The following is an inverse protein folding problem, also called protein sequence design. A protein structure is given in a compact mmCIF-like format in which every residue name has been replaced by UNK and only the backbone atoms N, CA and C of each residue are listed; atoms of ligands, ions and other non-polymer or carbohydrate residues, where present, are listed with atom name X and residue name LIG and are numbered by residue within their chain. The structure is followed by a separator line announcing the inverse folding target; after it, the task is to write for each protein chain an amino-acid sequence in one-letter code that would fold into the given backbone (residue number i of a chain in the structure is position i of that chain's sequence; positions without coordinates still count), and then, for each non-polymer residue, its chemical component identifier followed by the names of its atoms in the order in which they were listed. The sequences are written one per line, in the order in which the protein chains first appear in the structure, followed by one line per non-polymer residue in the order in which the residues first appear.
data_IF_544569294979
#
_entry.id   IF_544569294979
#
_cell.length_a   1.000
_cell.length_b   1.000
_cell.length_c   1.000
_cell.angle_alpha   90.00
_cell.angle_beta   90.00
_cell.angle_gamma   90.00
#
_symmetry.space_group_name_H-M   'P 1'
#
loop_
_entity.id
_entity.type
_entity.pdbx_description
1 polymer ?
#
# COMPACT_ATOMS: atom_id res chain seq x y z
N UNK A 1 15.44 20.07 13.64
CA UNK A 1 14.41 19.31 13.21
C UNK A 1 14.04 18.81 11.78
N UNK A 2 14.91 17.45 11.41
CA UNK A 2 14.87 16.96 9.45
C UNK A 2 13.54 17.09 9.04
N UNK A 3 13.59 17.37 7.89
CA UNK A 3 12.28 17.47 7.09
C UNK A 3 12.31 15.46 7.02
N UNK A 4 10.54 15.40 6.80
CA UNK A 4 10.42 14.18 6.12
C UNK A 4 11.38 14.01 5.05
N UNK A 5 11.99 12.38 4.36
CA UNK A 5 12.62 12.27 3.06
C UNK A 5 11.35 11.37 2.47
N UNK A 6 11.30 11.38 1.33
CA UNK A 6 10.35 9.87 0.00
C UNK A 6 12.00 10.13 -0.68
N UNK A 7 11.97 8.20 -0.43
CA UNK A 7 12.86 7.96 -1.11
C UNK A 7 12.17 7.04 -2.66
N UNK A 8 12.84 7.57 -3.81
CA UNK A 8 12.26 6.77 -5.15
C UNK A 8 13.24 5.88 -5.66
N UNK A 9 13.17 4.84 -5.98
CA UNK A 9 13.85 3.89 -7.09
C UNK A 9 14.11 4.94 -8.36
N UNK A 10 15.67 4.89 -8.74
CA UNK A 10 15.76 5.36 -10.35
C UNK A 10 16.34 4.45 -11.02
N UNK A 11 16.92 4.49 -12.35
CA UNK A 11 17.48 4.26 -12.97
C UNK A 11 17.71 5.28 -14.52
N UNK A 12 18.83 5.56 -14.24
CA UNK A 12 18.73 7.06 -15.33
C UNK A 12 18.30 8.16 -14.70
N UNK A 13 17.32 8.77 -15.67
CA UNK A 13 16.42 10.05 -15.43
C UNK A 13 15.14 9.20 -15.53
N UNK A 14 14.89 7.96 -14.94
CA UNK A 14 13.45 6.98 -14.90
C UNK A 14 13.49 6.46 -13.76
N UNK A 15 12.19 5.96 -13.43
CA UNK A 15 11.94 5.25 -12.38
C UNK A 15 10.78 4.04 -12.74
N UNK A 16 10.33 3.60 -11.64
CA UNK A 16 8.99 2.45 -11.66
C UNK A 16 7.49 3.10 -11.51
N UNK A 17 6.76 2.66 -11.84
CA UNK A 17 5.47 3.20 -12.09
C UNK A 17 5.21 3.31 -10.83
N UNK A 18 5.22 2.88 -9.33
CA UNK A 18 5.01 2.91 -7.80
C UNK A 18 6.06 3.89 -7.51
N UNK A 19 7.03 4.53 -7.93
CA UNK A 19 7.67 5.89 -7.79
C UNK A 19 7.23 7.09 -8.61
N UNK A 20 6.46 6.38 -9.74
CA UNK A 20 5.93 7.53 -10.40
C UNK A 20 4.75 8.22 -10.03
N UNK A 21 3.62 6.92 -9.34
CA UNK A 21 2.81 7.44 -8.73
C UNK A 21 2.93 8.55 -7.32
N UNK A 22 3.70 7.69 -6.31
CA UNK A 22 4.42 8.15 -5.54
C UNK A 22 5.16 9.95 -5.71
N UNK A 23 5.89 10.21 -6.40
CA UNK A 23 6.31 11.36 -7.17
C UNK A 23 5.11 12.31 -7.82
N UNK A 24 4.29 11.67 -8.65
CA UNK A 24 2.65 12.49 -9.10
C UNK A 24 1.83 12.99 -7.64
N UNK A 25 1.72 12.68 -6.57
CA UNK A 25 1.17 12.46 -6.06
C UNK A 25 1.79 13.56 -4.95
N UNK A 26 3.06 13.52 -4.68
CA UNK A 26 4.18 14.19 -3.96
C UNK A 26 3.92 15.56 -4.39
N UNK A 27 4.26 16.06 -5.31
CA UNK A 27 3.52 17.14 -6.84
C UNK A 27 2.67 17.54 -6.41
N UNK A 28 1.26 17.03 -6.86
CA UNK A 28 0.05 17.25 -6.55
C UNK A 28 -0.66 17.89 -5.23
N UNK A 29 -0.02 17.14 -4.05
CA UNK A 29 -0.11 17.68 -2.85
C UNK A 29 0.69 18.81 -2.41
N UNK A 30 1.77 18.95 -2.89
CA UNK A 30 2.80 20.02 -2.94
C UNK A 30 3.31 19.85 -1.11
N UNK A 31 3.39 18.44 -0.97
CA UNK A 31 3.89 18.13 0.31
C UNK A 31 5.48 18.80 0.47
N UNK A 32 5.75 18.90 2.19
CA UNK A 32 6.81 19.43 1.82
C UNK A 32 7.82 18.23 2.76
N UNK A 33 7.27 17.24 2.06
CA UNK A 33 8.87 15.78 2.08
C UNK A 33 9.71 16.04 1.27
N UNK A 34 10.98 16.08 1.64
CA UNK A 34 12.19 16.38 0.51
C UNK A 34 11.94 14.70 -0.36
N UNK A 35 12.76 15.50 -1.72
CA UNK A 35 12.22 14.04 -2.36
C UNK A 35 14.51 13.85 -2.22
N UNK A 36 14.38 12.23 -2.26
CA UNK A 36 15.62 11.87 -2.20
C UNK A 36 15.61 10.17 -3.46
N UNK A 37 16.54 10.38 -4.38
CA UNK A 37 16.20 8.88 -5.44
C UNK A 37 17.56 8.41 -5.13
N UNK A 38 17.10 6.96 -5.05
CA UNK A 38 17.98 5.71 -4.79
C UNK A 38 18.11 4.96 -6.08
N UNK A 39 19.57 5.21 -6.36
CA UNK A 39 20.25 4.48 -7.21
C UNK A 39 19.94 3.18 -7.73
N UNK A 40 19.16 2.29 -8.05
CA UNK A 40 19.10 0.67 -7.79
C UNK A 40 19.76 0.01 -9.19
N UNK A 41 21.00 0.36 -10.02
CA UNK A 41 21.31 0.28 -11.05
C UNK A 41 22.04 -1.23 -11.09
N UNK A 42 22.49 -1.86 -10.21
CA UNK A 42 22.63 -3.67 -9.80
C UNK A 42 21.27 -4.01 -9.53
N UNK A 43 20.10 -3.74 -8.93
CA UNK A 43 18.96 -4.62 -8.94
C UNK A 43 18.20 -5.14 -10.42
N UNK A 44 18.25 -6.32 -10.92
CA UNK A 44 18.30 -6.86 -12.29
C UNK A 44 16.65 -6.86 -12.23
N UNK A 45 15.50 -6.78 -11.10
CA UNK A 45 14.51 -7.06 -11.01
C UNK A 45 13.76 -5.55 -12.04
N UNK A 46 14.92 -4.57 -11.76
CA UNK A 46 14.55 -3.31 -12.22
C UNK A 46 14.53 -2.92 -14.06
N UNK A 47 15.53 -4.10 -14.26
CA UNK A 47 15.96 -3.92 -15.68
C UNK A 47 14.93 -5.01 -16.64
N UNK A 48 14.14 -5.37 -16.00
CA UNK A 48 12.88 -5.78 -17.02
C UNK A 48 11.68 -5.04 -17.24
N UNK A 49 11.23 -4.72 -16.55
CA UNK A 49 10.42 -3.78 -15.63
C UNK A 49 10.11 -2.27 -16.76
N UNK A 50 9.00 -1.56 -17.61
CA UNK A 50 8.84 -0.34 -17.26
C UNK A 50 9.24 0.83 -16.86
N UNK A 51 10.41 1.51 -17.15
CA UNK A 51 10.52 2.88 -16.16
C UNK A 51 9.91 3.64 -16.80
N UNK A 52 9.61 4.83 -16.08
CA UNK A 52 9.05 6.10 -16.60
C UNK A 52 10.11 7.49 -16.29
N UNK A 53 10.03 8.57 -16.91
CA UNK A 53 10.88 9.23 -17.03
C UNK A 53 10.60 10.35 -16.26
N UNK A 54 11.16 11.09 -15.40
CA UNK A 54 11.07 11.89 -14.34
C UNK A 54 11.22 13.21 -14.64
N UNK A 55 11.10 14.16 -14.56
CA UNK A 55 10.91 15.65 -14.39
C UNK A 55 11.99 16.05 -13.02
N UNK A 56 12.70 15.57 -12.33
CA UNK A 56 13.71 15.29 -11.66
C UNK A 56 15.16 16.18 -12.00
N UNK A 57 15.36 17.65 -12.13
CA UNK A 57 16.97 18.26 -12.63
C UNK A 57 17.66 17.24 -11.71
N UNK A 58 18.31 16.12 -12.25
CA UNK A 58 19.19 15.53 -11.73
C UNK A 58 20.07 16.41 -10.74
N UNK A 59 20.14 17.15 -9.77
CA UNK A 59 21.41 17.22 -8.90
C UNK A 59 22.10 16.21 -8.19
N UNK A 60 22.97 16.28 -8.06
CA UNK A 60 23.69 14.99 -7.53
C UNK A 60 23.50 15.12 -6.03
N UNK A 61 22.88 15.71 -5.61
CA UNK A 61 22.57 16.23 -3.81
C UNK A 61 21.92 15.41 -3.95
N UNK A 62 21.07 14.50 -4.88
CA UNK A 62 19.09 14.14 -4.71
C UNK A 62 19.67 12.71 -4.54
N UNK A 63 20.73 12.24 -4.93
CA UNK A 63 20.96 10.80 -5.25
C UNK A 63 21.95 10.17 -4.03
N UNK A 64 21.30 9.45 -3.42
CA UNK A 64 21.58 8.65 -2.18
C UNK A 64 22.06 7.20 -2.32
N UNK A 65 22.90 6.50 -2.27
CA UNK A 65 23.21 5.34 -1.80
C UNK A 65 22.37 4.44 -1.18
N UNK A 66 22.07 3.48 -0.77
CA UNK A 66 21.24 2.85 -0.15
C UNK A 66 22.75 2.14 0.51
N UNK A 67 22.91 1.63 1.87
CA UNK A 67 23.68 1.12 2.75
C UNK A 67 22.98 -0.13 2.91
N UNK A 68 23.88 -1.18 3.65
CA UNK A 68 23.03 -2.62 3.62
C UNK A 68 22.09 -2.82 5.10
N UNK A 69 22.76 -1.67 5.90
CA UNK A 69 22.24 -1.47 7.33
C UNK A 69 20.79 -0.34 7.66
N UNK A 70 20.89 0.26 6.45
CA UNK A 70 19.43 1.17 6.33
C UNK A 70 18.18 0.35 6.50
N UNK A 71 17.37 1.12 6.93
CA UNK A 71 15.83 0.88 7.31
C UNK A 71 15.29 0.57 6.14
N UNK A 72 15.75 1.62 5.17
CA UNK A 72 15.33 1.74 3.70
C UNK A 72 15.82 0.38 3.17
N UNK A 73 16.76 -0.29 2.99
CA UNK A 73 17.37 -1.61 2.70
C UNK A 73 16.43 -2.48 3.02
N UNK A 74 15.79 -2.70 4.17
CA UNK A 74 14.56 -3.76 4.23
C UNK A 74 13.20 -3.36 3.76
N UNK A 75 13.17 -2.38 3.35
CA UNK A 75 11.41 -2.41 2.34
C UNK A 75 11.51 -1.87 1.20
N UNK A 76 10.71 -2.29 0.58
CA UNK A 76 9.67 -1.96 -0.93
C UNK A 76 9.89 -0.53 -1.31
N UNK A 77 10.34 0.15 -2.20
CA UNK A 77 10.45 1.47 -2.63
C UNK A 77 9.36 1.24 -3.58
N UNK A 78 8.62 2.79 -3.61
CA UNK A 78 8.75 3.90 -2.28
C UNK A 78 8.36 3.59 -1.07
N UNK A 79 9.35 4.48 -0.65
CA UNK A 79 9.50 4.32 0.96
C UNK A 79 9.34 5.67 1.65
N UNK A 80 9.43 6.02 2.98
CA UNK A 80 9.18 7.62 3.54
C UNK A 80 9.89 7.42 4.57
N UNK A 81 10.73 8.31 4.88
CA UNK A 81 11.14 8.31 6.22
C UNK A 81 10.92 9.53 7.17
N UNK A 82 9.97 9.51 8.13
CA UNK A 82 9.60 11.08 8.69
C UNK A 82 10.70 11.06 9.39
N UNK A 83 11.29 12.52 9.61
CA UNK A 83 12.25 13.30 10.20
C UNK A 83 12.42 13.12 11.58
N UNK A 84 13.72 12.69 11.63
CA UNK A 84 14.63 12.56 13.02
C UNK A 84 14.01 13.82 14.08
N UNK A 85 13.34 13.49 14.79
CA UNK A 85 13.28 14.68 16.15
C UNK A 85 13.69 13.83 17.26
N UNK A 86 14.92 14.71 18.12
CA UNK A 86 15.46 14.39 18.58
C UNK A 86 15.19 13.59 19.86
N UNK A 87 15.66 12.27 20.11
CA UNK A 87 15.13 11.54 20.95
C UNK A 87 14.33 10.43 20.59
N UNK A 88 13.68 10.38 19.33
CA UNK A 88 12.57 9.67 18.99
C UNK A 88 13.33 8.24 17.94
N UNK A 89 13.10 7.17 18.16
CA UNK A 89 13.28 6.31 16.51
C UNK A 89 12.87 6.76 15.41
N UNK A 90 13.27 6.46 14.34
CA UNK A 90 13.09 6.64 13.21
C UNK A 90 11.83 6.16 12.63
N UNK A 91 11.00 6.77 12.07
CA UNK A 91 9.44 6.08 11.77
C UNK A 91 9.93 6.03 10.23
N UNK A 92 9.36 4.69 9.58
CA UNK A 92 9.68 4.57 8.24
C UNK A 92 7.95 4.34 7.86
N UNK A 93 7.70 4.81 6.72
CA UNK A 93 5.78 4.42 6.06
C UNK A 93 6.33 3.51 4.98
N UNK A 94 5.68 2.61 4.63
CA UNK A 94 6.16 1.52 3.62
C UNK A 94 4.76 1.43 3.11
N UNK A 95 4.81 0.77 2.21
CA UNK A 95 3.44 0.49 1.07
C UNK A 95 3.02 1.92 0.03
N UNK A 96 2.56 1.76 -1.03
CA UNK A 96 2.38 3.08 -1.99
C UNK A 96 1.28 3.63 -0.97
N UNK A 97 -0.30 3.02 -0.74
CA UNK A 97 -0.85 3.46 -0.26
C UNK A 97 -0.72 4.14 1.18
N UNK A 98 -0.34 3.49 1.87
CA UNK A 98 0.83 4.34 3.23
C UNK A 98 1.37 5.58 2.60
N UNK A 99 1.75 5.32 2.07
CA UNK A 99 2.95 6.65 1.96
C UNK A 99 2.76 7.95 1.08
N UNK A 100 1.64 7.37 -0.08
CA UNK A 100 0.63 8.41 -0.75
C UNK A 100 -0.37 9.12 0.68
N UNK A 101 -0.82 8.03 1.22
CA UNK A 101 -1.63 9.05 2.71
C UNK A 101 -0.97 9.65 3.37
N UNK A 102 0.67 9.22 4.04
CA UNK A 102 1.28 10.29 4.60
C UNK A 102 1.27 11.45 3.67
N UNK A 103 2.27 11.67 2.36
CA UNK A 103 2.16 13.01 1.46
C UNK A 103 0.75 13.75 1.71
N UNK A 104 -0.35 13.22 1.37
CA UNK A 104 -1.70 14.43 1.21
C UNK A 104 -1.52 14.85 2.75
N UNK A 105 -1.61 14.04 3.85
CA UNK A 105 -1.87 14.34 4.85
C UNK A 105 -0.73 15.13 5.65
N UNK A 106 0.67 15.50 4.69
CA UNK A 106 1.35 16.78 5.08
C UNK A 106 1.37 17.25 3.86
N UNK A 107 0.23 17.41 3.43
CA UNK A 107 -0.10 18.77 2.22
C UNK A 107 0.16 20.08 3.33
N UNK A 108 0.54 21.20 2.33
CA UNK A 108 0.46 22.42 2.99
C UNK A 108 -1.49 22.92 2.90
N UNK A 109 -1.65 22.81 2.08
CA UNK A 109 -3.22 22.77 1.63
C UNK A 109 -3.96 21.51 2.30
N UNK A 110 -4.45 21.97 3.70
CA UNK A 110 -5.36 21.33 4.20
C UNK A 110 -6.76 20.61 3.79
N UNK A 111 -7.14 21.07 2.70
CA UNK A 111 -8.38 21.40 1.77
C UNK A 111 -8.29 19.72 1.24
N UNK A 112 -7.24 19.79 0.88
CA UNK A 112 -6.66 18.34 0.17
C UNK A 112 -6.52 16.96 0.92
N UNK A 113 -7.24 17.19 2.42
CA UNK A 113 -6.97 16.22 3.06
C UNK A 113 -8.73 15.47 2.82
N UNK A 114 -9.33 16.38 2.21
CA UNK A 114 -10.93 15.58 1.99
C UNK A 114 -10.83 14.20 0.39
N UNK A 115 -9.85 13.99 0.15
CA UNK A 115 -9.08 13.12 -0.72
C UNK A 115 -8.93 11.61 0.10
N UNK A 116 -8.23 11.97 1.44
CA UNK A 116 -8.47 10.36 2.47
C UNK A 116 -10.31 10.23 2.16
N UNK A 117 -11.13 10.67 1.88
CA UNK A 117 -12.22 10.28 2.48
C UNK A 117 -13.19 10.53 3.51
N UNK A 118 -14.48 9.54 3.79
CA UNK A 118 -15.31 10.35 5.28
C UNK A 118 -14.24 9.85 6.29
N UNK A 119 -13.63 10.35 7.09
CA UNK A 119 -13.05 10.16 7.99
C UNK A 119 -11.71 9.81 8.24
N UNK A 120 -10.97 10.06 6.61
CA UNK A 120 -9.72 9.47 6.69
C UNK A 120 -9.24 8.56 6.26
N UNK A 121 -10.03 7.44 5.94
CA UNK A 121 -10.46 6.12 5.95
C UNK A 121 -10.19 5.54 4.36
N UNK A 122 -10.03 6.68 3.24
CA UNK A 122 -9.97 5.98 2.34
C UNK A 122 -8.50 5.12 1.98
N UNK A 123 -8.38 3.77 1.44
CA UNK A 123 -7.28 3.20 1.43
C UNK A 123 -6.16 2.67 2.91
N UNK A 124 -6.65 3.04 3.93
CA UNK A 124 -6.37 2.93 5.09
C UNK A 124 -6.14 1.75 5.84
N UNK A 125 -6.51 0.56 5.19
CA UNK A 125 -6.23 -0.83 5.42
C UNK A 125 -5.74 -1.01 4.43
N UNK A 126 -4.80 -2.45 5.06
CA UNK A 126 -3.80 -2.47 3.84
C UNK A 126 -4.07 -3.53 3.06
N UNK A 127 -3.42 -3.97 2.30
CA UNK A 127 -3.70 -4.78 0.49
C UNK A 127 -4.30 -6.08 1.12
N UNK A 128 -4.22 -6.52 1.91
CA UNK A 128 -3.77 -8.26 2.43
C UNK A 128 -5.57 -8.19 3.14
N UNK A 129 -5.84 -7.33 3.86
CA UNK A 129 -7.59 -7.41 4.24
C UNK A 129 -8.39 -6.08 3.55
N UNK A 130 -8.18 -5.63 2.32
CA UNK A 130 -8.96 -4.24 1.62
C UNK A 130 -8.86 -4.90 0.22
N UNK A 131 -10.14 -5.17 -0.43
CA UNK A 131 -10.04 -5.75 -1.89
C UNK A 131 -10.12 -4.20 -2.26
N UNK A 132 -10.79 -3.00 -2.25
CA UNK A 132 -10.02 -2.10 -2.70
C UNK A 132 -8.97 -1.70 -2.70
N UNK A 133 -8.28 -1.67 -1.53
CA UNK A 133 -6.80 -1.38 -1.72
C UNK A 133 -5.56 -2.22 -2.20
N UNK A 134 -6.14 -3.76 -2.00
CA UNK A 134 -5.43 -4.59 -3.32
C UNK A 134 -5.22 -3.97 -4.60
N UNK A 135 -6.61 -3.86 -4.81
CA UNK A 135 -7.18 -3.24 -6.55
C UNK A 135 -6.65 -2.04 -7.12
N UNK A 136 -6.34 -0.88 -6.25
CA UNK A 136 -5.72 0.67 -6.12
C UNK A 136 -4.06 0.64 -6.25
N UNK A 137 -3.15 -0.34 -5.34
CA UNK A 137 -2.19 -0.68 -5.42
C UNK A 137 -1.30 -1.55 -5.36
N UNK A 138 -1.96 -2.77 -6.03
CA UNK A 138 -1.54 -4.25 -6.38
C UNK A 138 -1.98 -4.36 -7.55
N UNK A 139 -3.15 -4.59 -7.75
CA UNK A 139 -3.41 -5.20 -8.97
C UNK A 139 -3.92 -4.26 -10.59
N UNK A 140 -4.02 -3.05 -10.18
CA UNK A 140 -3.91 -2.14 -11.44
C UNK A 140 -2.52 -1.81 -11.72
N UNK A 141 -1.91 -1.30 -10.80
CA UNK A 141 -0.40 -1.32 -11.04
C UNK A 141 0.07 -2.58 -11.85
N UNK A 142 0.35 -3.85 -11.53
CA UNK A 142 0.47 -4.70 -11.67
C UNK A 142 -0.21 -5.21 -13.05
N UNK A 143 -1.64 -5.12 -13.22
CA UNK A 143 -2.11 -5.00 -15.03
C UNK A 143 -1.81 -4.47 -16.11
N UNK A 144 -1.12 -3.00 -15.25
CA UNK A 144 -0.70 -1.66 -16.50
C UNK A 144 0.59 -2.45 -16.82
N UNK A 145 1.61 -2.86 -15.63
CA UNK A 145 3.05 -3.46 -15.91
C UNK A 145 2.91 -4.48 -16.89
N UNK A 146 1.93 -5.10 -16.99
CA UNK A 146 1.69 -6.59 -18.11
C UNK A 146 1.54 -5.37 -19.22
N UNK A 147 0.34 -4.94 -19.46
CA UNK A 147 0.14 -4.34 -20.48
C UNK A 147 1.23 -3.94 -21.47
N UNK A 148 2.04 -2.49 -20.68
CA UNK A 148 2.89 -2.32 -21.29
C UNK A 148 3.97 -2.96 -21.77
N UNK A 149 4.33 -3.97 -21.24
CA UNK A 149 5.30 -5.28 -21.47
C UNK A 149 4.90 -6.37 -22.48
N UNK A 150 3.62 -6.07 -23.14
CA UNK A 150 3.02 -6.73 -24.20
C UNK A 150 3.79 -6.22 -25.89
N UNK A 151 4.32 -6.61 -26.73
CA UNK A 151 4.82 -6.49 -28.08
C UNK A 151 3.22 -5.73 -28.60
N UNK A 152 3.04 -4.67 -29.12
CA UNK A 152 2.33 -4.03 -29.93
C UNK A 152 1.90 -4.32 -31.37
N UNK A 153 3.28 -5.53 -32.13
CA UNK A 153 3.06 -5.78 -33.48
C UNK A 153 2.00 -6.94 -33.99
N UNK A 154 1.09 -6.54 -33.05
CA UNK A 154 -0.22 -7.62 -33.30
C UNK A 154 -1.34 -6.82 -33.88
N UNK A 155 -2.51 -8.11 -34.84
CA UNK A 155 -3.62 -7.30 -35.16
C UNK A 155 -4.51 -6.86 -34.20
N UNK A 156 -4.59 -7.83 -32.78
CA UNK A 156 -5.26 -7.39 -31.42
C UNK A 156 -4.46 -7.12 -30.13
N UNK A 157 -5.31 -5.93 -29.83
CA UNK A 157 -4.88 -5.49 -28.76
C UNK A 157 -5.99 -5.99 -27.69
N UNK A 158 -5.35 -6.44 -26.46
CA UNK A 158 -5.92 -6.77 -25.45
C UNK A 158 -6.24 -6.14 -23.98
N UNK A 159 -7.05 -5.50 -23.51
CA UNK A 159 -7.20 -4.18 -22.78
C UNK A 159 -7.01 -5.08 -21.18
N UNK A 160 -6.27 -4.36 -20.54
CA UNK A 160 -5.63 -4.64 -19.29
C UNK A 160 -6.80 -5.45 -18.46
N UNK A 161 -6.89 -6.45 -17.55
CA UNK A 161 -8.63 -6.59 -17.08
C UNK A 161 -8.50 -5.96 -16.33
N UNK A 162 -7.29 -5.48 -15.37
CA UNK A 162 -8.17 -4.33 -13.90
C UNK A 162 -9.07 -3.14 -14.66
N UNK A 163 -8.44 -2.65 -15.75
CA UNK A 163 -9.08 -1.66 -16.16
C UNK A 163 -10.73 -1.64 -16.54
N UNK A 164 -11.09 -3.30 -16.95
CA UNK A 164 -12.33 -3.36 -17.56
C UNK A 164 -13.00 -3.81 -16.27
N UNK A 165 -12.15 -4.45 -14.89
CA UNK A 165 -12.80 -4.75 -13.79
C UNK A 165 -12.65 -3.04 -13.33
N UNK A 166 -12.30 -1.98 -13.67
CA UNK A 166 -12.91 -0.88 -12.89
C UNK A 166 -14.30 -0.09 -13.97
N UNK A 167 -14.11 -0.46 -14.87
CA UNK A 167 -15.29 -0.04 -15.85
C UNK A 167 -16.54 -0.77 -15.29
N UNK A 168 -16.45 -1.83 -15.18
CA UNK A 168 -17.59 -2.74 -14.75
C UNK A 168 -18.06 -1.82 -12.53
N UNK A 169 -16.85 -1.74 -11.89
CA UNK A 169 -17.10 -1.15 -10.78
C UNK A 169 -17.93 0.29 -11.04
N UNK A 170 -17.23 1.35 -11.84
CA UNK A 170 -18.22 2.49 -12.31
C UNK A 170 -19.67 2.18 -12.64
N UNK A 171 -19.90 1.03 -12.84
CA UNK A 171 -21.18 0.84 -13.51
C UNK A 171 -22.03 0.29 -12.33
N UNK A 172 -21.46 -0.03 -11.20
CA UNK A 172 -21.95 -0.16 -10.43
C UNK A 172 -22.43 1.21 -9.61
N UNK A 173 -23.70 1.05 -8.42
CA UNK A 173 -24.61 1.98 -7.78
C UNK A 173 -23.21 2.14 -6.62
N UNK A 174 -23.14 4.00 -6.48
CA UNK A 174 -22.47 4.60 -5.73
C UNK A 174 -23.00 3.60 -3.78
N UNK A 175 -21.94 3.44 -3.43
CA UNK A 175 -21.91 3.46 -2.40
C UNK A 175 -21.13 3.80 -0.95
N UNK A 176 -21.71 4.82 -0.64
CA UNK A 176 -21.24 5.82 0.34
C UNK A 176 -21.75 6.00 1.98
N UNK A 177 -21.12 6.22 2.95
CA UNK A 177 -22.24 6.16 4.33
C UNK A 177 -23.16 7.87 3.94
N UNK A 178 -22.44 8.58 3.60
CA UNK A 178 -23.52 10.14 3.55
C UNK A 178 -24.24 10.14 2.29
N UNK A 179 -25.00 8.57 1.51
CA UNK A 179 -25.27 8.86 0.04
C UNK A 179 -26.82 9.72 0.12
N UNK A 180 -27.59 9.14 1.15
CA UNK A 180 -28.81 9.98 1.59
C UNK A 180 -28.16 11.83 1.53
N UNK A 181 -27.72 12.19 2.06
CA UNK A 181 -27.20 13.46 2.41
C UNK A 181 -27.00 14.15 0.54
N UNK A 182 -25.98 13.18 -0.09
CA UNK A 182 -25.24 14.09 -1.73
C UNK A 182 -26.73 13.87 -2.00
N UNK A 183 -27.56 12.85 -2.18
CA UNK A 183 -28.75 12.76 -2.65
C UNK A 183 -29.81 13.89 -2.54
N UNK A 184 -30.50 14.13 -1.19
CA UNK A 184 -31.06 15.03 -1.25
C UNK A 184 -30.50 16.91 -1.92
N UNK A 185 -28.88 16.76 -1.51
CA UNK A 185 -28.28 17.83 -1.95
C UNK A 185 -28.21 18.07 -3.76
N UNK A 186 -28.14 17.06 -4.57
CA UNK A 186 -28.55 16.79 -5.91
C UNK A 186 -29.90 17.34 -6.53
N UNK A 187 -31.03 16.68 -5.36
CA UNK A 187 -32.21 16.45 -5.60
C UNK A 187 -33.29 16.81 -4.57
N UNK A 188 -33.57 17.53 -3.88
CA UNK A 188 -34.26 18.05 -2.86
C UNK A 188 -35.64 17.75 -2.91
N UNK A 189 -36.23 16.79 -2.29
CA UNK A 189 -37.19 16.12 -2.00
C UNK A 189 -37.81 15.89 -0.38
N UNK A 190 -38.80 16.44 -0.55
CA UNK A 190 -39.63 16.73 0.89
C UNK A 190 -40.09 14.98 1.57
N UNK A 191 -39.87 14.10 0.65
CA UNK A 191 -39.83 12.79 1.19
C UNK A 191 -38.36 12.31 1.35
N UNK A 192 -38.72 11.32 2.98
CA UNK A 192 -37.21 10.49 3.26
C UNK A 192 -36.79 10.02 1.91
N UNK A 193 -35.59 9.63 1.35
CA UNK A 193 -35.08 8.56 0.69
C UNK A 193 -34.43 7.83 1.48
N UNK A 194 -34.92 6.70 0.93
CA UNK A 194 -34.06 5.23 1.91
C UNK A 194 -32.16 5.10 0.76
N UNK A 195 -31.30 4.65 1.52
CA UNK A 195 -30.28 4.59 1.19
C UNK A 195 -30.22 3.79 0.12
N UNK A 196 -30.99 3.18 -0.81
CA UNK A 196 -30.66 2.14 -1.81
C UNK A 196 -31.31 2.94 -3.10
N UNK A 197 -32.85 3.71 -3.00
CA UNK A 197 -32.63 4.89 -3.01
C UNK A 197 -31.73 5.88 -4.26
N UNK A 198 -31.42 6.31 -2.91
CA UNK A 198 -30.11 7.63 -2.59
C UNK A 198 -29.15 7.08 -3.99
N UNK A 199 -28.58 5.60 -3.66
CA UNK A 199 -27.68 5.22 -4.17
C UNK A 199 -27.97 5.64 -5.76
N UNK A 200 -28.97 4.80 -6.04
CA UNK A 200 -29.32 4.92 -7.83
C UNK A 200 -29.58 6.60 -8.07
N UNK A 201 -29.42 7.63 -7.47
CA UNK A 201 -29.41 8.65 -7.83
C UNK A 201 -28.23 9.85 -7.79
N UNK A 202 -27.01 9.29 -7.42
CA UNK A 202 -26.09 9.42 -7.18
C UNK A 202 -24.90 8.84 -8.14
N UNK A 203 -24.31 9.10 -9.03
CA UNK A 203 -23.41 8.98 -10.14
C UNK A 203 -21.90 8.86 -9.64
N UNK A 204 -21.57 7.95 -10.52
CA UNK A 204 -19.70 8.03 -10.02
C UNK A 204 -19.58 9.65 -11.52
N UNK A 205 -18.52 10.23 -10.45
CA UNK A 205 -17.33 11.21 -11.08
C UNK A 205 -16.43 10.65 -10.97
N UNK A 206 -16.53 10.02 -9.73
CA UNK A 206 -14.72 9.41 -9.23
C UNK A 206 -14.92 8.09 -8.57
N UNK A 207 -14.01 7.28 -8.81
CA UNK A 207 -14.15 5.86 -8.58
C UNK A 207 -14.82 5.37 -7.41
N UNK A 208 -14.75 5.96 -6.02
CA UNK A 208 -15.24 5.78 -5.16
C UNK A 208 -17.34 6.06 -5.34
N UNK A 209 -17.22 7.51 -5.73
CA UNK A 209 -18.48 8.06 -5.55
C UNK A 209 -18.51 9.60 -6.33
N UNK A 210 -18.90 10.30 -6.12
CA UNK A 210 -19.17 11.80 -6.52
C UNK A 210 -17.90 12.69 -6.31
N UNK A 211 -16.94 12.15 -4.97
CA UNK A 211 -16.20 13.07 -4.51
C UNK A 211 -14.44 12.36 -5.18
N UNK A 212 -13.60 13.11 -5.43
CA UNK A 212 -11.95 12.73 -5.64
C UNK A 212 -11.61 12.07 -4.52
N UNK A 213 -11.44 10.80 -4.38
CA UNK A 213 -10.63 10.21 -3.14
C UNK A 213 -8.64 9.80 -3.70
N UNK A 214 -8.32 9.45 -2.55
CA UNK A 214 -6.75 9.01 -2.68
C UNK A 214 -6.89 7.72 -3.95
N UNK A 215 -7.75 6.81 -3.83
CA UNK A 215 -7.99 5.90 -4.83
C UNK A 215 -7.89 6.19 -6.20
N UNK A 216 -8.52 7.10 -6.59
CA UNK A 216 -8.27 7.83 -7.92
C UNK A 216 -7.22 8.45 -8.10
N UNK A 217 -6.54 9.02 -7.19
CA UNK A 217 -4.95 9.57 -7.75
C UNK A 217 -3.83 8.70 -7.54
N UNK A 218 -4.17 6.81 -7.27
CA UNK A 218 -3.16 6.01 -7.14
C UNK A 218 -3.37 5.48 -8.86
N UNK A 219 -5.07 5.22 -9.03
CA UNK A 219 -5.29 4.61 -10.44
C UNK A 219 -4.82 6.10 -11.77
N UNK A 220 -5.09 6.57 -11.62
CA UNK A 220 -5.13 7.71 -12.13
C UNK A 220 -3.57 7.98 -12.99
N UNK A 221 -2.48 7.30 -12.88
CA UNK A 221 -1.43 7.27 -13.57
C UNK A 221 -1.51 6.00 -14.48
N UNK A 222 -1.64 4.98 -13.78
CA UNK A 222 -2.09 4.13 -14.62
C UNK A 222 -3.34 4.02 -15.42
N UNK A 223 -4.19 4.38 -15.46
CA UNK A 223 -5.23 4.76 -16.76
C UNK A 223 -4.24 5.54 -17.81
N UNK A 224 -3.33 6.55 -17.14
CA UNK A 224 -3.36 7.46 -17.90
C UNK A 224 -1.89 6.90 -19.03
N UNK A 225 -0.69 6.27 -18.44
CA UNK A 225 -0.26 5.60 -18.90
C UNK A 225 -0.63 4.43 -20.16
N UNK A 226 -1.43 3.56 -19.49
CA UNK A 226 -2.45 2.66 -20.55
C UNK A 226 -2.64 3.46 -21.88
N UNK A 227 -3.54 4.28 -21.42
CA UNK A 227 -4.76 5.74 -21.83
C UNK A 227 -3.65 5.90 -23.30
N UNK A 228 -2.17 6.63 -23.12
CA UNK A 228 -1.20 6.80 -23.55
C UNK A 228 -0.81 5.81 -24.93
N UNK A 229 -0.64 4.58 -24.69
CA UNK A 229 -0.61 3.70 -25.21
C UNK A 229 -1.37 2.96 -25.97
N UNK A 230 -2.84 2.90 -26.00
CA UNK A 230 -4.00 2.59 -26.29
C UNK A 230 -3.87 3.69 -27.71
N UNK A 231 -3.91 5.33 -27.63
CA UNK A 231 -3.53 6.04 -28.52
C UNK A 231 -2.58 5.40 -29.95
N UNK A 232 -1.42 5.72 -28.78
CA UNK A 232 -0.36 5.10 -29.76
C UNK A 232 -0.67 4.30 -30.92
N UNK A 233 -1.41 3.01 -30.76
CA UNK A 233 -1.79 2.03 -31.86
C UNK A 233 -2.77 2.14 -32.06
N UNK A 234 -3.93 3.63 -32.26
CA UNK A 234 -4.88 4.27 -32.97
C UNK A 234 -6.34 3.39 -32.49
N UNK A 235 -5.78 3.04 -30.66
CA UNK A 235 -7.40 2.64 -29.78
C UNK A 235 -8.11 3.70 -29.36
N UNK A 236 -8.84 3.76 -29.08
CA UNK A 236 -9.66 4.63 -28.58
C UNK A 236 -10.34 4.47 -27.12
N UNK A 237 -9.85 4.53 -25.75
CA UNK A 237 -11.01 3.74 -24.76
C UNK A 237 -12.22 4.05 -24.79
N UNK A 238 -12.58 5.29 -24.82
CA UNK A 238 -13.86 5.78 -25.12
C UNK A 238 -14.98 4.88 -26.18
N UNK A 239 -14.26 4.00 -26.59
CA UNK A 239 -15.25 3.30 -27.47
C UNK A 239 -15.32 1.76 -26.76
N UNK A 240 -14.51 1.29 -25.90
CA UNK A 240 -14.55 0.32 -25.46
C UNK A 240 -14.89 0.02 -23.81
N UNK A 241 -14.07 1.30 -22.83
CA UNK A 241 -14.60 1.70 -21.54
C UNK A 241 -14.73 3.06 -21.27
N UNK A 242 -16.27 3.32 -21.89
CA UNK A 242 -16.91 4.44 -21.48
C UNK A 242 -16.74 5.38 -20.36
N UNK A 243 -16.99 5.05 -19.20
CA UNK A 243 -17.11 5.51 -17.77
C UNK A 243 -15.55 5.60 -17.52
N UNK A 244 -14.79 4.78 -17.80
CA UNK A 244 -13.67 5.02 -17.39
C UNK A 244 -12.83 5.98 -18.06
N UNK A 245 -13.07 5.93 -19.57
CA UNK A 245 -12.79 7.33 -20.20
C UNK A 245 -13.33 8.57 -19.58
N UNK A 246 -14.76 8.85 -19.47
CA UNK A 246 -14.99 10.12 -18.78
C UNK A 246 -14.46 10.43 -17.17
N UNK A 247 -14.29 9.15 -16.64
CA UNK A 247 -13.43 9.01 -15.53
C UNK A 247 -11.92 9.83 -15.98
N UNK A 248 -11.21 9.43 -16.31
CA UNK A 248 -9.80 9.76 -16.84
C UNK A 248 -10.38 10.91 -17.51
N UNK A 249 -10.62 11.76 -18.13
CA UNK A 249 -11.35 13.53 -18.83
C UNK A 249 -11.41 14.42 -17.07
N UNK A 250 -12.32 13.69 -16.44
CA UNK A 250 -12.48 14.67 -15.18
C UNK A 250 -11.41 14.39 -14.60
N UNK A 251 -10.45 13.30 -14.44
CA UNK A 251 -9.58 13.67 -13.42
C UNK A 251 -7.90 14.48 -13.91
N UNK A 252 -8.26 14.13 -14.83
CA UNK A 252 -7.35 15.30 -15.84
C UNK A 252 -7.24 16.43 -15.93
N UNK A 253 -8.42 17.49 -15.91
CA UNK A 253 -9.20 18.54 -15.16
C UNK A 253 -8.54 18.93 -13.68
N UNK A 254 -8.40 17.97 -13.36
CA UNK A 254 -8.18 18.49 -11.54
C UNK A 254 -6.64 18.14 -11.46
N UNK A 255 -5.87 16.96 -11.92
CA UNK A 255 -4.69 16.93 -12.01
C UNK A 255 -3.70 17.00 -13.11
N UNK A 256 -4.04 16.80 -14.43
CA UNK A 256 -2.82 16.80 -15.07
C UNK A 256 -2.14 18.34 -14.86
N UNK A 257 -1.72 18.95 -14.68
CA UNK A 257 -0.84 19.99 -14.36
C UNK A 257 0.68 19.24 -13.23
N UNK A 258 0.06 18.88 -12.50
CA UNK A 258 1.04 17.48 -11.14
C UNK A 258 1.28 16.59 -12.02
N UNK A 259 0.22 16.16 -13.33
CA UNK A 259 1.21 14.60 -13.86
C UNK A 259 1.94 15.30 -14.61
N UNK A 260 1.79 16.46 -15.76
CA UNK A 260 3.20 17.29 -16.44
C UNK A 260 4.10 17.65 -15.41
N UNK A 261 3.71 17.57 -14.38
CA UNK A 261 5.41 18.29 -13.34
C UNK A 261 5.89 17.25 -13.52
N UNK A 262 5.27 15.87 -12.90
CA UNK A 262 5.89 14.81 -12.22
C UNK A 262 6.72 14.27 -13.09
N UNK A 263 5.92 13.64 -14.79
CA UNK A 263 6.76 13.11 -15.58
C UNK A 263 7.39 14.19 -16.57
N UNK A 264 8.36 13.37 -17.03
CA UNK A 264 9.05 14.06 -18.32
C UNK A 264 8.48 13.48 -19.50
N UNK A 265 7.50 13.97 -20.47
CA UNK A 265 6.78 14.12 -21.36
C UNK A 265 7.83 13.92 -22.29
N UNK A 266 8.34 13.14 -22.94
CA UNK A 266 9.16 13.23 -24.35
C UNK A 266 8.51 14.29 -25.61
N UNK A 267 8.24 15.12 -25.52
CA UNK A 267 7.40 15.85 -26.87
C UNK A 267 7.99 15.21 -28.19
N UNK A 268 9.56 15.13 -27.98
CA UNK A 268 10.11 14.12 -29.59
C UNK A 268 9.54 13.32 -29.75
N UNK A 269 8.73 12.06 -28.70
CA UNK A 269 8.07 11.13 -29.62
C UNK A 269 6.58 11.45 -29.93
N UNK A 270 5.87 12.60 -29.61
CA UNK A 270 4.93 12.84 -30.68
C UNK A 270 4.86 13.19 -31.59
N UNK A 271 6.28 14.28 -32.12
CA UNK A 271 6.27 14.30 -33.62
C UNK A 271 6.72 13.16 -34.35
N UNK A 272 7.46 12.53 -33.73
CA UNK A 272 8.61 11.09 -34.88
C UNK A 272 7.53 9.56 -35.23
N UNK A 273 6.43 9.94 -34.72
CA UNK A 273 5.22 8.84 -34.96
C UNK A 273 4.30 9.30 -35.68
N UNK A 274 4.15 10.14 -36.54
CA UNK A 274 3.37 10.83 -37.27
C UNK A 274 3.71 9.80 -38.34
N UNK A 275 4.11 8.21 -38.14
CA UNK A 275 3.77 7.67 -38.96
C UNK A 275 2.04 7.66 -39.26
N UNK A 276 1.78 8.44 -40.62
CA UNK A 276 0.69 7.97 -41.32
C UNK A 276 0.50 6.18 -41.82
N UNK A 277 0.35 5.83 -40.67
CA UNK A 277 -0.08 3.95 -40.67
C UNK A 277 -1.15 4.24 -41.29
N UNK A 278 -1.06 3.93 -42.17
CA UNK A 278 -2.77 3.30 -43.44
C UNK A 278 -2.91 1.50 -42.60
N UNK A 279 -2.87 1.63 -41.37
CA UNK A 279 -3.24 0.10 -40.55
C UNK A 279 -4.69 0.31 -40.20
N UNK A 280 -5.62 -0.24 -40.61
CA UNK A 280 -6.89 -0.44 -39.97
C UNK A 280 -6.52 -0.90 -38.52
N UNK A 281 -7.59 -0.03 -37.58
CA UNK A 281 -7.78 0.14 -36.46
C UNK A 281 -7.67 -1.50 -35.82
N UNK A 282 -6.30 -1.66 -34.78
CA UNK A 282 -6.38 -3.30 -34.41
C UNK A 282 -7.51 -3.59 -33.62
N UNK A 283 -7.74 -4.75 -33.84
CA UNK A 283 -9.36 -5.85 -33.25
C UNK A 283 -9.08 -5.48 -31.58
N UNK A 284 -9.57 -5.30 -31.11
CA UNK A 284 -10.03 -4.83 -29.44
C UNK A 284 -10.93 -6.04 -29.02
N UNK A 285 -9.84 -6.34 -28.06
CA UNK A 285 -10.34 -7.67 -27.02
C UNK A 285 -10.27 -6.87 -25.54
N UNK A 286 -11.73 -7.12 -25.64
CA UNK A 286 -12.34 -6.62 -24.35
C UNK A 286 -12.32 -8.16 -23.09
N UNK A 287 -11.25 -8.43 -21.94
CA UNK A 287 -11.42 -9.42 -21.52
C UNK A 287 -12.99 -9.81 -20.83
N UNK A 288 -13.38 -10.87 -20.61
CA UNK A 288 -14.53 -10.81 -19.65
C UNK A 288 -14.24 -10.89 -18.03
N UNK A 289 -15.05 -10.30 -17.68
CA UNK A 289 -14.90 -9.88 -16.06
C UNK A 289 -16.34 -9.84 -15.65
N UNK A 290 -16.52 -10.58 -13.74
CA UNK A 290 -17.75 -10.37 -13.55
C UNK A 290 -18.22 -9.20 -13.25
N UNK A 291 -19.64 -8.99 -13.39
CA UNK A 291 -20.05 -7.74 -12.81
C UNK A 291 -20.27 -8.16 -11.61
N UNK A 292 -19.14 -7.17 -11.10
CA UNK A 292 -18.99 -7.09 -9.18
C UNK A 292 -18.39 -5.71 -8.68
N UNK A 293 -18.91 -5.38 -7.50
CA UNK A 293 -18.26 -4.30 -6.94
C UNK A 293 -16.76 -4.93 -6.32
N UNK A 294 -15.96 -3.62 -6.54
CA UNK A 294 -14.65 -3.97 -5.68
C UNK A 294 -14.31 -3.92 -4.70
N UNK A 295 -16.05 -3.41 -3.78
CA UNK A 295 -15.66 -3.44 -1.85
C UNK A 295 -16.18 -4.82 -1.37
N UNK A 296 -16.81 -6.12 -2.14
CA UNK A 296 -17.44 -7.30 -1.90
C UNK A 296 -16.66 -8.19 -2.29
N UNK A 297 -16.64 -9.24 -2.01
CA UNK A 297 -16.87 -10.93 -2.45
C UNK A 297 -17.84 -10.92 -2.28
N UNK A 298 -18.67 -11.47 -3.42
CA UNK A 298 -19.89 -11.92 -3.66
C UNK A 298 -20.14 -13.15 -2.78
N UNK A 299 -21.12 -13.15 -2.26
CA UNK A 299 -21.61 -14.17 -1.41
C UNK A 299 -23.07 -14.69 -2.26
N UNK A 300 -23.45 -14.61 -3.60
CA UNK A 300 -24.38 -15.24 -4.80
C UNK A 300 -24.00 -16.00 -5.41
N UNK A 301 -23.36 -16.88 -5.19
CA UNK A 301 -22.89 -18.05 -6.53
C UNK A 301 -22.05 -19.02 -6.13
N UNK A 302 -21.51 -19.35 -5.03
CA UNK A 302 -20.21 -20.29 -4.66
C UNK A 302 -20.90 -20.49 -2.93
N UNK A 303 -21.93 -21.69 -3.06
CA UNK A 303 -21.18 -22.98 -2.10
C UNK A 303 -20.45 -23.80 -2.89
N UNK A 304 -19.34 -23.45 -3.57
CA UNK A 304 -18.18 -24.06 -4.04
C UNK A 304 -16.81 -22.61 -3.10
N UNK A 305 -16.63 -23.14 -1.96
CA UNK A 305 -15.29 -23.02 -0.58
C UNK A 305 -14.76 -22.01 -1.43
N UNK A 306 -14.95 -20.64 -1.91
CA UNK A 306 -14.20 -19.23 -2.14
C UNK A 306 -14.82 -18.36 -0.86
N UNK A 307 -15.06 -18.64 0.47
CA UNK A 307 -13.90 -18.15 1.35
C UNK A 307 -12.75 -17.52 0.78
N UNK A 308 -12.29 -16.27 0.18
CA UNK A 308 -10.91 -16.25 0.59
C UNK A 308 -9.75 -16.22 1.69
N UNK A 309 -10.06 -17.68 2.29
CA UNK A 309 -8.64 -17.96 3.52
C UNK A 309 -7.62 -16.87 2.57
N UNK A 310 -6.66 -17.09 3.34
CA UNK A 310 -5.58 -17.14 2.93
C UNK A 310 -5.09 -17.72 1.22
N UNK A 311 -4.95 -17.38 0.26
CA UNK A 311 -5.37 -17.80 -1.23
C UNK A 311 -4.90 -19.34 -0.99
N UNK A 312 -4.95 -20.25 -1.26
CA UNK A 312 -4.89 -21.59 -0.92
C UNK A 312 -3.82 -22.08 -1.83
N UNK A 313 -3.52 -21.53 -3.01
CA UNK A 313 -2.63 -21.68 -3.98
C UNK A 313 -1.05 -20.87 -3.58
N UNK A 314 -1.54 -19.49 -3.30
CA UNK A 314 -0.73 -18.22 -2.39
C UNK A 314 -0.05 -18.87 -1.10
N UNK A 315 -0.96 -19.43 -0.26
CA UNK A 315 -0.43 -20.01 0.97
C UNK A 315 0.19 -21.40 0.48
N UNK A 316 -0.18 -22.36 -0.79
CA UNK A 316 0.17 -23.16 -0.74
C UNK A 316 1.80 -22.71 -1.28
N UNK A 317 2.20 -21.92 -2.44
CA UNK A 317 2.79 -21.19 -2.84
C UNK A 317 3.85 -20.38 -1.91
N UNK A 318 3.59 -20.33 -0.81
CA UNK A 318 3.95 -19.72 0.75
C UNK A 318 4.62 -20.76 0.76
N UNK A 319 3.84 -21.93 1.62
CA UNK A 319 4.50 -23.14 1.85
C UNK A 319 5.20 -23.80 1.28
N UNK A 320 5.10 -23.83 -0.11
CA UNK A 320 5.77 -24.49 -0.76
C UNK A 320 6.81 -23.75 -1.26
N UNK A 321 7.61 -22.49 -1.14
CA UNK A 321 8.47 -21.87 -0.69
C UNK A 321 9.50 -21.82 0.42
N UNK A 322 8.56 -21.37 1.41
CA UNK A 322 9.01 -21.85 2.67
C UNK A 322 9.31 -23.29 3.14
N UNK A 323 9.05 -24.35 1.86
CA UNK A 323 9.07 -25.97 2.22
C UNK A 323 10.81 -25.98 1.37
N UNK A 324 10.57 -25.28 0.67
CA UNK A 324 12.08 -25.22 -0.66
C UNK A 324 13.27 -24.69 0.18
N UNK A 325 12.75 -23.65 0.50
CA UNK A 325 13.47 -22.63 1.66
C UNK A 325 13.93 -23.32 3.03
N UNK A 326 13.39 -24.31 3.28
CA UNK A 326 13.22 -24.95 4.50
C UNK A 326 12.94 -23.78 5.67
N UNK A 327 11.99 -23.41 5.43
CA UNK A 327 11.41 -22.34 6.59
C UNK A 327 10.55 -22.71 6.87
N UNK A 328 9.74 -23.34 6.33
CA UNK A 328 8.42 -24.31 7.06
C UNK A 328 8.48 -25.80 7.24
N UNK A 329 8.52 -26.10 8.47
CA UNK A 329 8.35 -27.81 9.05
C UNK A 329 7.01 -28.74 8.17
N UNK A 330 8.10 -30.07 7.51
CA UNK A 330 7.01 -30.73 6.94
C UNK A 330 6.09 -31.94 7.92
N UNK A 331 6.83 -31.84 9.12
CA UNK A 331 6.40 -32.38 10.56
C UNK A 331 7.06 -31.83 11.60
N UNK A 332 6.28 -31.92 13.05
CA UNK A 332 6.85 -31.37 14.14
C UNK A 332 8.35 -31.60 14.53
N UNK A 333 8.72 -32.85 14.09
CA UNK A 333 10.26 -32.83 14.01
C UNK A 333 11.29 -32.62 13.18
N UNK A 334 11.08 -32.07 12.13
CA UNK A 334 11.47 -31.36 11.07
C UNK A 334 11.95 -29.75 11.24
N UNK A 335 11.13 -29.64 11.99
CA UNK A 335 11.55 -27.98 12.68
C UNK A 335 13.04 -27.71 13.37
N UNK A 336 13.92 -26.70 12.48
CA UNK A 336 15.18 -26.45 13.03
C UNK A 336 15.63 -26.89 14.56
N UNK A 337 16.35 -27.58 14.74
CA UNK A 337 16.77 -27.52 16.97
C UNK A 337 16.44 -26.07 17.72
N UNK A 338 17.35 -25.70 16.88
CA UNK A 338 16.73 -24.10 17.70
C UNK A 338 15.57 -23.59 17.39
N UNK A 339 14.54 -23.97 16.58
CA UNK A 339 13.07 -23.66 16.55
C UNK A 339 12.07 -24.84 16.79
N UNK A 340 12.38 -25.91 17.70
CA UNK A 340 11.77 -26.82 18.74
C UNK A 340 12.00 -26.28 20.00
N UNK A 341 13.49 -25.85 20.30
CA UNK A 341 13.82 -25.04 21.69
C UNK A 341 12.73 -24.02 22.24
N UNK A 342 12.07 -22.97 20.99
CA UNK A 342 11.55 -22.19 21.37
C UNK A 342 9.89 -22.41 21.51
N UNK A 343 9.55 -23.60 21.67
CA UNK A 343 8.38 -24.28 21.65
C UNK A 343 8.16 -25.18 23.21
N UNK A 344 9.64 -25.27 23.43
CA UNK A 344 9.90 -25.85 24.77
C UNK A 344 10.50 -24.87 25.77
N UNK A 345 9.63 -23.54 25.42
CA UNK A 345 10.42 -22.90 26.42
C UNK A 345 9.69 -22.68 27.89
N UNK A 346 10.73 -22.20 28.94
CA UNK A 346 10.17 -22.91 30.11
C UNK A 346 8.71 -22.20 30.56
N UNK A 347 7.39 -23.35 30.54
CA UNK A 347 6.10 -22.77 31.16
C UNK A 347 6.34 -21.69 32.28
N UNK A 348 5.57 -20.69 32.31
CA UNK A 348 5.40 -20.18 33.36
C UNK A 348 5.40 -20.48 34.79
N UNK A 349 6.33 -19.98 35.32
CA UNK A 349 6.88 -20.58 36.69
C UNK A 349 5.33 -20.61 37.69
N UNK A 350 4.54 -21.12 38.25
CA UNK A 350 3.68 -21.03 39.22
C UNK A 350 4.06 -21.44 40.49
N UNK A 351 3.92 -20.89 41.57
CA UNK A 351 4.16 -21.12 43.30
C UNK A 351 3.17 -20.98 43.81
N UNK A 352 3.41 -21.46 45.36
CA UNK A 352 1.49 -21.38 46.27
C UNK A 352 1.00 -20.20 45.90
N UNK A 353 1.96 -19.02 45.80
CA UNK A 353 1.23 -17.39 45.56
C UNK A 353 0.58 -16.98 44.42
N UNK A 354 0.82 -17.62 43.19
CA UNK A 354 0.60 -17.35 41.79
C UNK A 354 1.44 -17.54 40.73
N UNK A 355 1.79 -16.21 39.77
CA UNK A 355 2.60 -16.19 38.34
C UNK A 355 3.81 -15.48 39.30
N UNK A 356 4.99 -16.34 38.60
CA UNK A 356 6.09 -15.88 38.98
C UNK A 356 7.01 -15.39 37.90
N UNK A 357 7.39 -14.03 37.48
CA UNK A 357 7.20 -12.91 36.64
C UNK A 357 8.79 -13.45 36.16
N UNK A 358 9.49 -14.13 34.64
CA UNK A 358 10.95 -14.20 34.39
C UNK A 358 11.29 -13.15 34.68
N UNK A 359 11.34 -11.73 34.35
CA UNK A 359 11.74 -10.66 34.07
C UNK A 359 11.49 -9.60 35.53
N UNK A 360 12.46 -8.32 35.44
CA UNK A 360 11.99 -7.55 36.96
C UNK A 360 11.59 -6.79 36.16
N UNK A 361 10.31 -6.58 36.50
CA UNK A 361 9.39 -5.25 35.78
C UNK A 361 9.18 -4.03 36.50
N UNK A 362 9.99 -4.31 37.88
CA UNK A 362 9.57 -3.19 38.87
C UNK A 362 11.41 -2.33 38.24
N UNK A 363 12.12 -3.00 38.02
CA UNK A 363 13.68 -2.48 37.55
C UNK A 363 13.22 -1.28 35.77
N UNK A 364 12.20 -1.31 35.34
CA UNK A 364 11.83 -1.16 34.40
C UNK A 364 11.62 0.20 34.01
N UNK A 365 12.44 0.79 33.24
CA UNK A 365 11.77 2.71 33.00
C UNK A 365 10.44 2.53 33.18
N UNK A 366 9.93 3.85 33.31
CA UNK A 366 8.66 4.23 32.88
C UNK A 366 7.71 4.33 31.70
N UNK A 367 8.45 4.34 30.66
CA UNK A 367 8.07 4.48 29.45
C UNK A 367 8.08 2.57 28.63
N UNK A 368 8.82 1.82 29.36
CA UNK A 368 8.73 0.68 28.81
C UNK A 368 7.88 -0.66 29.75
N UNK A 369 7.55 0.46 30.53
CA UNK A 369 5.98 -0.41 31.42
C UNK A 369 5.00 -0.27 31.17
N UNK A 370 4.01 -1.33 30.72
CA UNK A 370 2.80 -1.24 30.31
C UNK A 370 1.98 -0.63 31.09
N UNK A 371 2.14 0.07 32.59
CA UNK A 371 1.41 1.07 33.55
C UNK A 371 0.91 2.38 32.40
N UNK A 372 1.63 2.90 31.87
CA UNK A 372 1.53 4.22 31.32
C UNK A 372 0.81 3.58 29.96
N UNK A 373 0.10 2.19 29.17
CA UNK A 373 -0.26 2.48 27.82
C UNK A 373 -1.86 2.70 28.04
N UNK A 374 -2.83 3.24 29.22
CA UNK A 374 -3.90 3.40 29.21
C UNK A 374 -4.42 1.93 29.35
N UNK A 375 -3.78 1.14 30.01
CA UNK A 375 -4.62 -0.44 30.54
C UNK A 375 -5.30 -0.23 32.23
N UNK A 376 -6.54 -0.34 32.32
CA UNK A 376 -7.72 -0.59 32.70
C UNK A 376 -6.82 -1.58 34.02
N UNK A 377 -6.69 -1.33 35.23
CA UNK A 377 -6.10 -1.63 36.42
C UNK A 377 -5.92 -3.38 36.38
N UNK A 378 -7.40 -3.85 36.02
CA UNK A 378 -7.60 -5.31 36.34
C UNK A 378 -6.79 -6.27 34.74
N UNK A 379 -7.19 -5.32 33.65
CA UNK A 379 -6.24 -5.59 32.62
C UNK A 379 -4.62 -5.97 32.48
N UNK A 380 -3.97 -4.98 33.11
CA UNK A 380 -2.70 -4.02 33.36
C UNK A 380 -1.71 -5.63 34.16
N UNK A 381 -2.11 -6.33 35.11
CA UNK A 381 -1.47 -7.80 35.67
C UNK A 381 -1.95 -9.00 34.14
N UNK A 382 -3.41 -9.28 33.83
CA UNK A 382 -3.33 -10.03 32.58
C UNK A 382 -2.12 -9.39 31.48
N UNK A 383 -1.66 -8.11 31.24
CA UNK A 383 -0.98 -7.50 30.44
C UNK A 383 0.36 -8.12 30.43
N UNK A 384 0.82 -8.02 31.71
CA UNK A 384 2.18 -8.30 32.30
C UNK A 384 2.58 -9.72 32.27
N UNK A 385 1.35 -10.43 32.50
CA UNK A 385 1.59 -11.57 32.66
C UNK A 385 2.19 -12.03 30.95
N UNK A 386 1.06 -11.75 30.19
CA UNK A 386 1.08 -11.94 28.83
C UNK A 386 2.56 -11.83 28.03
N UNK A 387 3.04 -10.60 28.43
CA UNK A 387 4.19 -9.28 27.54
C UNK A 387 5.60 -10.79 28.12
N UNK A 388 5.75 -10.85 29.72
CA UNK A 388 6.41 -11.95 30.26
C UNK A 388 6.75 -13.36 30.12
N UNK A 389 5.79 -13.93 29.35
CA UNK A 389 5.97 -14.80 28.46
C UNK A 389 6.78 -14.77 27.44
N UNK A 390 6.03 -13.83 26.55
CA UNK A 390 6.56 -13.64 25.00
C UNK A 390 8.07 -12.89 25.22
N UNK A 391 8.44 -11.91 25.83
CA UNK A 391 9.71 -11.58 26.26
C UNK A 391 10.98 -12.52 26.62
N UNK A 392 10.28 -13.43 27.27
CA UNK A 392 11.17 -14.49 28.17
C UNK A 392 11.83 -15.88 26.97
N UNK A 393 10.43 -15.90 26.17
CA UNK A 393 10.57 -16.48 24.76
C UNK A 393 11.83 -15.97 23.55
N UNK A 394 11.53 -14.84 23.55
CA UNK A 394 12.46 -13.76 23.12
C UNK A 394 14.04 -14.32 23.11
N UNK A 395 14.32 -13.43 24.61
CA UNK A 395 15.40 -13.58 25.19
C UNK A 395 16.43 -15.10 25.69
N UNK A 396 15.42 -15.86 25.28
CA UNK A 396 15.80 -17.64 25.37
C UNK A 396 16.34 -17.44 23.95
N UNK A 397 16.09 -16.98 23.20
CA UNK A 397 16.05 -17.24 21.65
C UNK A 397 16.55 -16.79 20.77
N UNK A 398 16.82 -15.19 21.09
CA UNK A 398 18.19 -14.01 20.50
C UNK A 398 19.67 -14.31 21.05
N UNK A 399 20.07 -13.83 20.00
CA UNK A 399 21.84 -13.81 20.25
C UNK A 399 21.64 -12.59 20.06
N UNK A 400 23.37 -11.75 20.52
CA UNK A 400 23.74 -10.34 20.06
C UNK A 400 23.87 -10.11 18.94
N UNK A 401 23.26 -8.76 18.44
CA UNK A 401 23.38 -8.15 16.84
C UNK A 401 21.99 -9.03 16.30
N UNK A 402 21.18 -10.03 16.87
CA UNK A 402 20.15 -10.42 16.06
C UNK A 402 19.04 -8.93 15.64
N UNK A 403 18.26 -8.79 15.19
CA UNK A 403 17.27 -8.27 14.60
C UNK A 403 16.34 -9.45 15.02
N UNK A 404 15.23 -8.19 15.72
CA UNK A 404 13.53 -9.04 16.23
C UNK A 404 12.57 -8.07 15.81
N UNK A 405 11.55 -8.09 15.02
CA UNK A 405 10.28 -7.66 14.47
C UNK A 405 9.12 -8.19 15.04
N UNK A 406 8.71 -7.29 15.98
CA UNK A 406 7.48 -6.99 16.30
C UNK A 406 6.17 -6.26 15.41
N UNK A 407 5.47 -7.87 14.90
CA UNK A 407 4.22 -7.31 14.06
C UNK A 407 3.10 -7.42 14.67
N UNK A 408 2.24 -6.22 13.90
CA UNK A 408 1.20 -5.40 15.07
C UNK A 408 1.41 -5.57 16.33
N UNK A 409 2.59 -4.53 16.25
CA UNK A 409 3.00 -4.17 17.89
C UNK A 409 2.06 -3.07 18.37
N UNK A 410 1.21 -2.76 17.96
CA UNK A 410 0.47 -1.53 18.42
C UNK A 410 0.73 -0.38 18.97
N UNK A 411 0.67 -0.50 20.49
CA UNK A 411 1.86 0.68 21.20
C UNK A 411 2.84 0.10 21.48
N UNK A 412 3.30 -0.61 20.92
CA UNK A 412 4.99 -1.04 21.06
C UNK A 412 5.19 -1.77 22.71
N UNK A 413 4.20 -2.62 23.06
CA UNK A 413 4.42 -2.94 24.65
C UNK A 413 5.40 -4.11 24.91
N UNK A 414 5.16 -4.71 23.54
CA UNK A 414 6.25 -5.77 23.44
C UNK A 414 7.88 -5.58 23.56
N UNK A 415 7.94 -4.48 21.79
CA UNK A 415 8.94 -4.11 21.34
C UNK A 415 9.96 -3.07 22.27
N UNK A 416 9.38 -2.25 23.02
CA UNK A 416 9.90 -1.43 24.17
C UNK A 416 10.62 -2.49 24.95
N UNK A 417 9.85 -2.93 25.16
CA UNK A 417 10.41 -4.06 26.58
C UNK A 417 11.63 -4.62 26.32
N UNK A 418 11.33 -5.38 24.72
CA UNK A 418 12.56 -6.04 24.27
C UNK A 418 14.04 -4.93 23.42
N UNK A 419 13.32 -3.62 23.10
CA UNK A 419 14.34 -3.15 22.84
C UNK A 419 15.28 -2.43 24.49
N UNK A 420 14.63 -2.26 25.41
CA UNK A 420 15.29 -1.77 27.01
C UNK A 420 16.27 -3.34 27.52
N UNK A 421 15.61 -4.54 27.43
CA UNK A 421 15.90 -6.18 27.88
C UNK A 421 17.63 -6.43 27.27
N UNK A 422 17.46 -5.64 25.74
CA UNK A 422 18.21 -6.47 24.63
C UNK A 422 19.07 -5.12 23.97
N UNK A 423 19.68 -4.77 24.61
CA UNK A 423 20.19 -3.44 23.97
C UNK A 423 21.68 -3.31 22.85
N UNK A 424 22.23 -4.93 22.40
CA UNK A 424 22.54 -5.20 21.78
C UNK A 424 21.97 -5.79 20.13
N UNK A 425 20.30 -5.92 20.20
CA UNK A 425 20.04 -6.53 19.42
C UNK A 425 18.87 -5.18 18.78
N UNK A 426 18.85 -5.24 17.18
CA UNK A 426 17.77 -4.39 16.90
C UNK A 426 16.64 -4.68 16.64
N UNK A 427 15.67 -4.25 17.45
CA UNK A 427 14.39 -4.43 17.03
C UNK A 427 13.23 -3.55 15.97
N UNK A 428 12.73 -4.25 16.23
CA UNK A 428 11.54 -3.46 14.60
C UNK A 428 10.20 -3.74 15.23
N UNK A 429 9.44 -2.04 14.91
CA UNK A 429 7.99 -2.48 15.29
C UNK A 429 7.10 -2.28 13.96
N UNK A 430 6.37 -2.75 13.94
CA UNK A 430 5.65 -2.85 12.33
C UNK A 430 4.07 -2.97 13.08
N UNK A 431 3.45 -1.56 12.81
CA UNK A 431 2.36 -1.82 12.92
C UNK A 431 1.05 -1.24 11.40
N UNK A 432 0.20 -1.18 11.52
CA UNK A 432 -0.92 -0.66 10.33
C UNK A 432 -1.96 0.45 10.21
N UNK A 433 -1.18 0.53 12.04
CA UNK A 433 -2.28 2.05 12.54
C UNK A 433 -1.17 3.08 12.77
N UNK A 434 -1.32 4.21 12.13
CA UNK A 434 -0.43 5.41 12.64
C UNK A 434 -0.42 5.96 13.94
N UNK A 435 -2.24 5.81 14.63
CA UNK A 435 -2.45 6.16 16.18
C UNK A 435 -1.66 5.36 16.96
N UNK A 436 -1.02 4.04 16.97
CA UNK A 436 -0.48 3.45 17.49
C UNK A 436 0.86 3.04 17.64
N UNK A 437 1.81 4.23 16.57
CA UNK A 437 3.05 4.09 16.74
C UNK A 437 3.57 5.26 16.89
N UNK A 438 2.93 6.45 17.66
CA UNK A 438 2.62 7.74 18.30
C UNK A 438 3.41 7.75 19.90
#
# INVERSE_FOLDING_TARGET
MTLDTLYLPISGDSTTLNGLIAHFINTWSGSSTRLTLVNRSSDQTLTEMPVFPIKTGLQPELISQITSEDLISMTTLPVLVVGERTGLCPLVVSGLAAVCRYLVKNSYDLSLHQVLGFRSNCLQAPAEVSLWTAFCECQMPQSTLHFLNQPMDGDVVELPIALVQLEEHLKQPVRMHNIVRHAQQQQPRTAPIDSKEASSLVNHTYAEGPDMTLADLLLYPCVRVVNDRLVGCGVQLSEHLPRVALWLLTMATSVDSAWSTARKTSLESSLTQLRIIHHSSPAVKVPRVRSASLYKRDQAGTRTSSAVPVNTEETTRLVDTLNRERLWPAEETDLPPQLVLLLDSPSCKVDDNGFVPRIDWSSLPEPAHPRHGQVPGSRLERKIQQLDGMVAAVIDSCSLGDVIVDFCSGGGHLGIVLAHLLPGCRVIMVDNKEASIG
#
